data_IF_342154730816
#
_entry.id   IF_342154730816
#
_cell.length_a   1.000
_cell.length_b   1.000
_cell.length_c   1.000
_cell.angle_alpha   90.00
_cell.angle_beta   90.00
_cell.angle_gamma   90.00
#
_symmetry.space_group_name_H-M   'P 1'
#
loop_
_entity.id
_entity.type
_entity.pdbx_description
1 polymer ?
#
# COMPACT_ATOMS: atom_id res chain seq x y z
N UNK A 1 -22.37 -8.85 -16.89
CA UNK A 1 -22.19 -8.45 -18.51
C UNK A 1 -20.78 -8.38 -18.75
N UNK A 2 -20.03 -9.14 -19.73
CA UNK A 2 -18.18 -9.29 -19.47
C UNK A 2 -18.01 -7.78 -19.77
N UNK A 3 -18.17 -6.80 -21.06
CA UNK A 3 -17.92 -5.15 -20.72
C UNK A 3 -17.62 -4.63 -19.29
N UNK A 4 -18.82 -4.95 -18.42
CA UNK A 4 -18.52 -4.02 -16.99
C UNK A 4 -17.53 -4.88 -16.52
N UNK A 5 -17.36 -6.16 -16.25
CA UNK A 5 -16.23 -7.03 -15.73
C UNK A 5 -14.99 -6.13 -16.22
N UNK A 6 -14.34 -6.08 -17.77
CA UNK A 6 -13.19 -5.66 -17.95
C UNK A 6 -13.09 -4.23 -18.05
N UNK A 7 -14.14 -3.43 -17.49
CA UNK A 7 -13.70 -2.00 -17.24
C UNK A 7 -13.70 -1.80 -15.55
N UNK A 8 -14.34 -3.04 -14.79
CA UNK A 8 -14.01 -3.18 -13.44
C UNK A 8 -12.15 -3.72 -13.21
N UNK A 9 -12.28 -4.33 -14.05
CA UNK A 9 -10.47 -5.25 -13.76
C UNK A 9 -9.95 -4.08 -13.73
N UNK A 10 -10.01 -3.08 -14.92
CA UNK A 10 -9.07 -1.61 -15.61
C UNK A 10 -9.03 -0.74 -13.86
N UNK A 11 -10.25 -0.56 -13.20
CA UNK A 11 -10.38 0.55 -12.49
C UNK A 11 -9.77 -0.13 -11.02
N UNK A 12 -9.85 -1.41 -10.93
CA UNK A 12 -8.74 -2.22 -9.82
C UNK A 12 -7.40 -2.01 -10.27
N UNK A 13 -7.15 -2.70 -11.43
CA UNK A 13 -6.00 -2.12 -11.79
C UNK A 13 -5.01 -0.66 -11.65
N UNK A 14 -5.78 0.13 -11.81
CA UNK A 14 -5.09 1.48 -11.66
C UNK A 14 -5.45 2.30 -10.18
N UNK A 15 -5.95 1.44 -9.27
CA UNK A 15 -6.27 1.53 -7.93
C UNK A 15 -5.03 1.09 -7.28
N UNK A 16 -4.71 -0.20 -7.48
CA UNK A 16 -3.83 -1.41 -7.20
C UNK A 16 -2.32 -0.35 -7.08
N UNK A 17 -2.16 0.04 -8.42
CA UNK A 17 -1.37 1.19 -8.31
C UNK A 17 -0.96 2.15 -7.64
N UNK A 18 -2.30 2.69 -7.30
CA UNK A 18 -2.31 4.01 -6.79
C UNK A 18 -2.40 3.69 -5.49
N UNK A 19 -2.54 2.64 -4.70
CA UNK A 19 -1.88 1.65 -3.34
C UNK A 19 -0.74 1.38 -3.17
N UNK A 20 0.21 2.08 -3.98
CA UNK A 20 1.47 1.83 -3.68
C UNK A 20 1.34 3.51 -2.60
N UNK A 21 1.01 4.13 -3.57
CA UNK A 21 1.64 5.90 -3.60
C UNK A 21 0.87 6.33 -2.09
N UNK A 22 -0.42 5.47 -1.79
CA UNK A 22 -0.69 5.40 -0.42
C UNK A 22 0.20 4.81 0.49
N UNK A 23 0.65 3.93 0.28
CA UNK A 23 1.61 3.06 1.34
C UNK A 23 2.78 4.80 1.27
N UNK A 24 3.12 4.27 0.52
CA UNK A 24 4.48 5.81 0.30
C UNK A 24 4.07 6.86 1.18
N UNK A 25 2.94 7.97 0.97
CA UNK A 25 2.35 8.46 1.44
C UNK A 25 2.26 8.36 2.75
N UNK A 26 1.47 7.48 3.87
CA UNK A 26 1.38 7.30 5.24
C UNK A 26 2.79 7.06 5.45
N UNK A 27 3.99 6.34 5.37
CA UNK A 27 5.07 5.92 5.45
C UNK A 27 5.90 6.98 5.70
N UNK A 28 5.74 7.98 5.00
CA UNK A 28 6.78 9.51 4.69
C UNK A 28 6.10 10.20 5.20
N UNK A 29 4.67 10.36 5.70
CA UNK A 29 3.95 11.20 6.67
C UNK A 29 4.03 10.83 8.02
N UNK A 30 4.44 10.28 8.38
CA UNK A 30 4.75 9.49 9.61
C UNK A 30 6.20 9.54 10.16
N UNK A 31 6.88 9.80 8.98
CA UNK A 31 8.64 10.07 9.22
C UNK A 31 8.31 11.68 9.62
N UNK A 32 7.57 12.04 9.06
CA UNK A 32 7.56 13.83 8.96
C UNK A 32 7.59 14.10 10.49
N UNK A 33 6.21 13.32 11.09
CA UNK A 33 5.88 14.05 12.18
C UNK A 33 6.69 13.24 13.04
N UNK A 34 7.30 12.18 13.13
CA UNK A 34 7.98 11.62 14.13
C UNK A 34 9.53 13.02 14.61
N UNK A 35 9.41 13.79 13.19
CA UNK A 35 10.84 14.70 13.46
C UNK A 35 10.37 15.96 13.49
N UNK A 36 8.83 16.24 14.57
CA UNK A 36 8.59 17.39 14.56
C UNK A 36 8.05 18.31 13.72
N UNK A 37 7.73 17.30 12.22
CA UNK A 37 7.43 18.40 10.98
C UNK A 37 6.01 18.16 10.56
N UNK A 38 5.01 18.18 11.78
CA UNK A 38 3.71 17.65 11.31
C UNK A 38 2.90 18.91 10.28
N UNK A 39 2.95 20.30 10.09
CA UNK A 39 2.72 20.91 9.33
C UNK A 39 2.92 20.19 7.74
N UNK A 40 4.02 19.73 7.80
CA UNK A 40 4.55 19.49 6.18
C UNK A 40 2.96 18.21 5.62
N UNK A 41 3.06 17.49 5.89
CA UNK A 41 2.00 16.44 6.00
C UNK A 41 0.88 17.02 5.34
N UNK A 42 0.56 18.15 6.23
CA UNK A 42 -1.22 18.03 6.44
C UNK A 42 -0.71 18.85 4.92
N UNK A 43 0.03 20.43 4.71
CA UNK A 43 -0.02 21.34 3.29
C UNK A 43 0.26 20.19 1.91
N UNK A 44 0.67 18.75 2.29
CA UNK A 44 1.12 17.93 1.20
C UNK A 44 -0.29 17.95 0.56
N UNK A 45 -0.98 17.21 1.80
CA UNK A 45 -2.63 16.50 1.61
C UNK A 45 -3.61 17.39 1.11
N UNK A 46 -3.36 18.78 1.49
CA UNK A 46 -3.97 20.08 0.72
C UNK A 46 -4.19 20.00 -0.40
N UNK A 47 -2.61 20.53 -0.93
CA UNK A 47 -2.03 20.60 -1.98
C UNK A 47 -2.60 19.13 -2.85
N UNK A 48 -2.15 17.51 -2.98
CA UNK A 48 -3.29 16.62 -3.18
C UNK A 48 -4.16 16.70 -3.15
N UNK A 49 -4.85 16.97 -2.44
CA UNK A 49 -6.85 16.95 -2.74
C UNK A 49 -6.87 18.09 -3.36
N UNK A 50 -6.31 19.45 -3.67
CA UNK A 50 -6.83 20.44 -4.60
C UNK A 50 -6.78 19.99 -5.75
N UNK A 51 -5.47 19.38 -6.32
CA UNK A 51 -5.44 18.39 -7.80
C UNK A 51 -6.27 17.25 -7.88
N UNK A 52 -6.59 16.35 -6.78
CA UNK A 52 -7.65 15.59 -7.23
C UNK A 52 -8.86 16.25 -7.33
N UNK A 53 -9.13 16.77 -6.81
CA UNK A 53 -10.51 17.54 -7.23
C UNK A 53 -10.57 18.45 -8.84
N UNK A 54 -9.18 18.72 -8.96
CA UNK A 54 -8.89 19.68 -10.04
C UNK A 54 -9.07 18.70 -11.32
N UNK A 55 -8.58 17.69 -11.53
CA UNK A 55 -7.96 16.68 -12.16
C UNK A 55 -9.43 15.59 -12.35
N UNK A 56 -10.35 15.29 -11.31
CA UNK A 56 -11.68 14.70 -11.47
C UNK A 56 -11.91 15.60 -12.11
N UNK A 57 -12.74 16.86 -12.10
CA UNK A 57 -13.50 17.85 -12.77
C UNK A 57 -12.77 17.61 -14.33
N UNK A 58 -11.86 17.57 -14.86
CA UNK A 58 -11.29 17.72 -15.90
C UNK A 58 -11.12 16.24 -16.82
N UNK A 59 -11.08 15.16 -16.14
CA UNK A 59 -10.88 14.20 -16.06
C UNK A 59 -12.11 13.42 -16.80
N UNK A 60 -13.35 13.65 -15.66
CA UNK A 60 -14.63 12.89 -15.69
C UNK A 60 -15.52 13.93 -16.54
N UNK A 61 -15.73 14.78 -16.58
CA UNK A 61 -16.39 15.90 -17.39
C UNK A 61 -15.57 15.44 -19.67
N UNK A 62 -14.82 14.51 -19.46
CA UNK A 62 -14.57 14.41 -20.91
C UNK A 62 -15.65 13.26 -21.39
N UNK A 63 -15.68 13.60 -22.08
CA UNK A 63 -17.06 12.01 -22.54
C UNK A 63 -16.23 10.79 -23.01
N UNK A 64 -15.37 10.92 -23.53
CA UNK A 64 -13.96 10.18 -23.68
C UNK A 64 -13.33 9.21 -22.88
N UNK A 65 -13.28 9.97 -21.80
CA UNK A 65 -12.43 9.17 -20.06
C UNK A 65 -13.66 8.59 -19.06
N UNK A 66 -14.97 9.83 -18.99
CA UNK A 66 -15.74 9.53 -18.22
C UNK A 66 -15.54 9.16 -16.85
N UNK A 67 -15.72 7.74 -16.09
CA UNK A 67 -16.13 7.28 -15.39
C UNK A 67 -14.10 6.70 -15.15
N UNK A 68 -13.49 6.66 -16.08
CA UNK A 68 -11.91 5.96 -15.83
C UNK A 68 -10.84 7.37 -15.53
N UNK A 69 -11.34 8.67 -15.80
CA UNK A 69 -10.99 9.59 -14.98
C UNK A 69 -10.89 9.64 -13.07
N UNK A 70 -11.96 9.27 -12.71
CA UNK A 70 -11.54 9.18 -11.06
C UNK A 70 -10.58 8.06 -10.37
N UNK A 71 -10.00 6.98 -11.14
CA UNK A 71 -8.94 6.24 -10.64
C UNK A 71 -7.95 6.84 -10.67
N UNK A 72 -7.36 7.75 -12.32
CA UNK A 72 -6.55 8.25 -12.56
C UNK A 72 -6.15 9.43 -11.68
N UNK A 73 -7.42 10.36 -11.35
CA UNK A 73 -7.27 11.36 -10.22
C UNK A 73 -6.60 11.06 -9.26
N UNK A 74 -7.09 9.92 -8.66
CA UNK A 74 -6.24 9.31 -7.34
C UNK A 74 -5.31 9.10 -7.22
N UNK A 75 -4.61 8.59 -8.43
CA UNK A 75 -3.20 8.10 -9.05
C UNK A 75 -2.40 9.22 -8.70
N UNK A 76 -2.70 10.39 -9.57
CA UNK A 76 -2.38 11.43 -9.27
C UNK A 76 -2.27 12.37 -7.84
N UNK A 77 -2.77 12.39 -7.29
CA UNK A 77 -3.08 13.04 -5.70
C UNK A 77 -2.13 12.44 -5.15
N UNK A 78 -2.47 11.16 -5.13
CA UNK A 78 -1.59 10.44 -3.87
C UNK A 78 0.54 10.17 -4.37
N UNK A 79 0.65 10.04 -5.82
CA UNK A 79 1.66 10.39 -6.56
C UNK A 79 2.15 11.60 -6.28
N UNK A 80 1.71 12.65 -6.17
CA UNK A 80 1.81 13.93 -5.53
C UNK A 80 2.33 14.12 -4.21
N UNK A 81 1.39 13.71 -3.66
CA UNK A 81 1.60 13.61 -2.18
C UNK A 81 3.04 13.13 -1.62
N UNK A 82 2.65 11.54 -2.20
CA UNK A 82 4.19 11.01 -1.80
C UNK A 82 5.44 11.45 -2.22
N UNK A 83 5.48 12.14 -3.20
CA UNK A 83 6.64 13.11 -4.14
C UNK A 83 7.24 14.47 -3.48
N UNK A 84 5.83 15.15 -2.92
CA UNK A 84 6.13 16.23 -1.89
C UNK A 84 6.82 15.79 -0.52
N UNK A 85 6.66 14.65 0.02
CA UNK A 85 6.77 14.36 1.01
C UNK A 85 8.35 13.99 1.25
N UNK A 86 8.58 13.15 0.35
CA UNK A 86 9.90 12.46 -0.23
C UNK A 86 11.16 13.79 -0.12
N UNK A 87 10.33 14.86 -1.30
CA UNK A 87 11.00 15.91 -1.18
C UNK A 87 11.46 16.55 0.09
N UNK A 88 10.30 16.57 0.66
CA UNK A 88 10.69 17.00 1.96
C UNK A 88 11.72 16.36 3.32
N UNK A 89 11.62 15.06 2.96
CA UNK A 89 12.12 14.32 3.74
C UNK A 89 14.07 14.96 3.51
N UNK A 90 14.24 14.81 2.31
CA UNK A 90 15.16 14.84 1.72
C UNK A 90 16.08 16.37 2.25
N UNK A 91 14.81 17.45 2.10
CA UNK A 91 15.30 18.43 2.44
C UNK A 91 15.34 19.00 4.07
N UNK A 92 14.86 18.27 4.55
CA UNK A 92 14.31 18.29 6.16
C UNK A 92 15.29 17.88 6.89
N UNK A 93 15.49 16.29 6.84
CA UNK A 93 16.07 15.25 7.34
C UNK A 93 17.56 15.03 7.20
N UNK A 94 18.26 15.92 7.78
CA UNK A 94 20.12 14.99 7.80
C UNK A 94 20.32 13.77 7.70
N UNK A 95 19.56 13.27 7.86
CA UNK A 95 19.59 11.84 8.33
C UNK A 95 19.59 11.03 6.94
N UNK A 96 20.70 10.46 6.46
CA UNK A 96 20.75 8.80 5.25
C UNK A 96 19.77 8.16 5.53
N UNK A 97 18.17 8.42 5.42
CA UNK A 97 17.25 7.20 5.17
C UNK A 97 17.24 6.17 4.10
N UNK A 98 17.59 5.43 4.71
CA UNK A 98 18.23 4.29 3.61
C UNK A 98 16.81 4.06 2.94
N UNK A 99 16.21 4.51 2.42
CA UNK A 99 15.14 4.24 1.95
C UNK A 99 15.12 3.23 1.10
N UNK A 100 16.01 2.26 0.30
CA UNK A 100 15.77 1.29 -0.10
C UNK A 100 15.47 0.27 1.16
N UNK A 101 16.86 0.40 2.26
CA UNK A 101 16.28 -0.55 3.39
C UNK A 101 14.76 -0.49 3.80
N UNK A 102 14.54 0.48 3.63
CA UNK A 102 12.71 0.16 4.37
C UNK A 102 11.99 -0.25 3.38
N UNK A 103 12.39 0.17 2.07
CA UNK A 103 10.67 -0.60 1.01
C UNK A 103 10.68 -1.53 0.25
N UNK A 104 12.61 -2.27 0.12
CA UNK A 104 13.13 -3.52 0.03
C UNK A 104 12.16 -4.56 0.29
N UNK A 105 12.73 -4.43 1.71
CA UNK A 105 11.84 -5.92 2.43
C UNK A 105 10.49 -5.90 2.06
N UNK A 106 9.50 -5.09 2.47
CA UNK A 106 8.34 -4.77 2.34
C UNK A 106 8.13 -5.41 0.89
N UNK A 107 8.56 -4.66 -0.47
CA UNK A 107 8.70 -4.90 -1.83
C UNK A 107 8.32 -6.40 -1.92
N UNK A 108 9.99 -7.09 -1.58
CA UNK A 108 9.69 -8.41 -1.88
C UNK A 108 8.95 -9.62 -0.98
N UNK A 109 8.41 -8.82 0.37
CA UNK A 109 7.52 -9.88 0.91
C UNK A 109 6.39 -9.52 0.56
N UNK A 110 5.79 -8.61 -0.31
CA UNK A 110 4.52 -7.82 -1.03
C UNK A 110 4.35 -8.48 -2.65
N UNK A 111 6.06 -9.09 -3.19
CA UNK A 111 6.34 -10.01 -4.51
C UNK A 111 5.84 -10.91 -4.51
N UNK A 112 6.28 -11.55 -2.49
CA UNK A 112 5.98 -13.30 -2.67
C UNK A 112 4.54 -13.36 -2.37
N UNK A 113 4.07 -12.52 -1.56
CA UNK A 113 2.21 -12.90 -1.25
C UNK A 113 1.49 -12.66 -2.57
N UNK A 114 1.75 -12.33 -3.44
CA UNK A 114 1.15 -11.77 -4.48
C UNK A 114 0.79 -12.79 -5.87
N UNK A 115 2.43 -13.94 -5.80
CA UNK A 115 2.44 -14.68 -6.30
C UNK A 115 2.20 -15.98 -5.77
N UNK A 116 1.92 -15.53 -4.37
CA UNK A 116 1.54 -17.35 -3.87
C UNK A 116 0.25 -16.73 -3.80
N UNK A 117 -0.59 -15.90 -3.51
CA UNK A 117 -2.26 -15.44 -3.88
C UNK A 117 -2.59 -15.38 -4.89
N UNK A 118 -2.02 -15.20 -6.04
CA UNK A 118 -2.66 -16.06 -7.85
C UNK A 118 -1.73 -17.30 -7.71
N UNK A 119 -0.86 -18.09 -7.17
CA UNK A 119 -1.25 -19.84 -7.39
C UNK A 119 -2.42 -20.55 -6.71
N UNK A 120 -2.32 -19.69 -5.42
CA UNK A 120 -3.99 -20.34 -4.65
C UNK A 120 -4.79 -20.37 -5.14
N UNK A 121 -5.07 -19.25 -5.67
CA UNK A 121 -6.19 -18.95 -6.60
C UNK A 121 -6.56 -19.84 -7.86
N UNK A 122 -5.38 -19.82 -8.45
CA UNK A 122 -5.35 -20.73 -9.82
C UNK A 122 -5.47 -22.38 -9.45
N UNK A 123 -4.84 -22.80 -8.18
CA UNK A 123 -5.58 -24.28 -7.37
C UNK A 123 -6.70 -24.58 -6.93
N UNK A 124 -7.95 -23.42 -6.13
CA UNK A 124 -8.59 -23.41 -5.27
C UNK A 124 -9.69 -23.31 -6.66
N UNK A 125 -9.88 -22.21 -7.48
CA UNK A 125 -10.55 -22.22 -8.33
C UNK A 125 -11.23 -23.35 -9.51
N UNK A 126 -10.21 -24.35 -9.32
CA UNK A 126 -10.58 -25.93 -10.19
C UNK A 126 -11.48 -26.52 -9.41
N UNK A 127 -11.23 -26.32 -7.74
CA UNK A 127 -11.54 -27.49 -6.82
C UNK A 127 -13.36 -27.02 -6.49
N UNK A 128 -13.07 -25.73 -5.93
CA UNK A 128 -14.05 -25.12 -5.06
C UNK A 128 -14.77 -23.85 -5.12
N UNK A 129 -14.59 -23.83 -6.55
CA UNK A 129 -15.48 -22.23 -6.89
C UNK A 129 -15.29 -21.62 -6.33
N UNK A 130 -15.33 -19.86 -7.02
CA UNK A 130 -15.10 -18.94 -6.93
C UNK A 130 -14.68 -18.26 -6.12
N UNK A 131 -15.38 -18.04 -5.05
CA UNK A 131 -15.91 -17.51 -4.10
C UNK A 131 -14.89 -17.69 -2.88
N UNK A 132 -14.84 -19.52 -2.90
CA UNK A 132 -13.98 -20.19 -2.08
C UNK A 132 -12.61 -20.15 -2.01
N UNK A 133 -12.27 -19.78 -3.41
CA UNK A 133 -10.79 -19.75 -4.25
C UNK A 133 -10.26 -18.26 -4.02
N UNK A 134 -11.17 -17.56 -3.74
CA UNK A 134 -10.72 -15.92 -3.57
C UNK A 134 -10.35 -15.72 -1.84
N UNK A 135 -11.05 -16.55 -0.98
CA UNK A 135 -11.31 -16.52 0.36
C UNK A 135 -10.14 -17.12 1.06
N UNK A 136 -9.68 -18.26 -0.02
CA UNK A 136 -8.67 -18.82 0.36
C UNK A 136 -7.26 -18.44 0.00
N UNK A 137 -7.46 -17.48 -1.11
CA UNK A 137 -6.28 -17.06 -1.53
C UNK A 137 -6.13 -16.31 -0.87
N UNK A 138 -6.39 -15.31 -0.18
CA UNK A 138 -6.48 -14.16 0.51
C UNK A 138 -5.80 -14.50 2.22
N UNK A 139 -6.61 -15.73 2.42
CA UNK A 139 -6.13 -15.97 4.10
C UNK A 139 -4.47 -16.51 4.18
N UNK A 140 -4.42 -17.46 2.45
CA UNK A 140 -2.80 -17.72 3.10
C UNK A 140 -1.80 -17.23 2.78
N UNK A 141 -2.55 -16.02 1.57
CA UNK A 141 -1.10 -15.14 0.60
C UNK A 141 -1.23 -14.03 2.35
N UNK A 142 -2.07 -13.82 3.28
CA UNK A 142 -2.13 -12.49 4.88
C UNK A 142 -1.00 -13.51 5.32
N UNK A 143 -1.46 -15.06 5.66
CA UNK A 143 -0.44 -15.93 6.42
C UNK A 143 1.10 -15.80 5.98
N UNK A 144 1.49 -15.97 4.59
CA UNK A 144 2.30 -15.94 3.92
C UNK A 144 3.73 -14.67 4.40
N UNK A 145 2.51 -13.64 4.31
CA UNK A 145 3.09 -12.35 4.45
C UNK A 145 3.30 -11.76 6.19
N UNK A 146 3.03 -12.66 6.74
CA UNK A 146 2.69 -12.87 8.15
C UNK A 146 4.31 -13.28 8.64
N UNK A 147 4.28 -14.32 8.14
CA UNK A 147 5.36 -15.81 8.29
C UNK A 147 6.86 -15.09 7.71
N UNK A 148 6.42 -13.98 6.54
CA UNK A 148 7.90 -13.33 6.08
C UNK A 148 8.63 -12.03 6.84
N UNK A 149 7.01 -11.37 7.41
CA UNK A 149 7.33 -10.14 7.68
C UNK A 149 8.29 -10.57 9.10
N UNK A 150 8.02 -11.46 9.99
CA UNK A 150 8.76 -12.06 11.14
C UNK A 150 10.12 -12.87 10.66
N UNK A 151 10.24 -13.26 9.87
CA UNK A 151 11.13 -14.09 8.99
C UNK A 151 12.50 -13.66 8.75
N UNK A 152 12.22 -12.24 7.78
CA UNK A 152 13.30 -10.81 7.45
C UNK A 152 12.93 -10.20 8.19
N UNK A 153 13.02 -10.35 9.77
CA UNK A 153 12.80 -9.59 10.68
C UNK A 153 12.70 -7.71 10.33
N UNK A 154 11.39 -7.56 9.67
CA UNK A 154 10.49 -6.77 9.49
C UNK A 154 9.59 -5.93 10.63
N UNK A 155 9.49 -7.00 11.60
CA UNK A 155 8.55 -6.57 12.92
C UNK A 155 9.54 -6.87 13.51
N UNK A 156 9.76 -6.03 15.02
CA UNK A 156 11.18 -5.75 15.68
C UNK A 156 10.35 -6.49 17.20
N UNK A 157 11.04 -7.13 18.06
CA UNK A 157 9.87 -7.28 19.71
C UNK A 157 9.67 -5.84 19.89
N UNK A 158 10.36 -5.07 19.95
CA UNK A 158 10.19 -3.47 20.23
C UNK A 158 8.31 -3.51 19.90
N UNK A 159 8.31 -3.85 18.30
CA UNK A 159 6.85 -3.18 17.71
C UNK A 159 5.65 -4.05 18.56
N UNK A 160 6.18 -5.55 18.58
CA UNK A 160 5.18 -6.12 19.13
C UNK A 160 5.00 -6.32 20.63
N UNK A 161 6.11 -5.70 21.50
CA UNK A 161 5.34 -5.03 23.08
C UNK A 161 4.57 -3.87 23.02
N UNK A 162 4.39 -3.37 22.32
CA UNK A 162 3.48 -2.04 22.24
C UNK A 162 1.98 -3.24 22.12
N UNK A 163 1.44 -3.87 21.86
CA UNK A 163 0.60 -4.81 21.37
C UNK A 163 0.13 -5.54 22.70
N UNK A 164 -1.30 -5.20 23.06
CA UNK A 164 -1.83 -5.99 24.10
C UNK A 164 -2.01 -7.37 24.37
N UNK A 165 -0.61 -7.91 25.15
CA UNK A 165 -0.54 -9.44 24.95
C UNK A 165 1.08 -9.72 23.90
N UNK A 166 1.72 -8.67 23.27
CA UNK A 166 2.32 -8.91 22.80
C UNK A 166 3.89 -9.62 23.68
N UNK A 167 4.27 -9.38 24.62
CA UNK A 167 5.08 -10.50 25.47
C UNK A 167 4.64 -12.44 25.49
N UNK A 168 3.60 -12.19 24.85
CA UNK A 168 3.54 -13.96 24.75
C UNK A 168 3.67 -14.29 23.29
N UNK A 169 2.99 -13.18 22.34
CA UNK A 169 3.24 -13.79 20.90
C UNK A 169 4.94 -13.41 20.01
N UNK A 170 5.73 -12.80 21.42
CA UNK A 170 7.45 -13.00 20.90
C UNK A 170 8.23 -13.58 21.25
N UNK A 171 7.67 -14.39 22.63
CA UNK A 171 7.98 -15.68 23.51
C UNK A 171 8.20 -16.75 22.37
N UNK A 172 6.63 -16.82 22.07
CA UNK A 172 6.51 -18.10 21.26
C UNK A 172 7.12 -18.17 19.56
N UNK A 173 7.20 -16.89 19.20
CA UNK A 173 7.98 -16.38 18.12
C UNK A 173 9.94 -16.70 18.20
N UNK A 174 10.38 -16.73 18.76
CA UNK A 174 11.85 -16.84 18.90
C UNK A 174 12.83 -15.58 18.53
N UNK A 175 11.58 -14.55 19.01
CA UNK A 175 12.33 -13.26 18.20
C UNK A 175 13.61 -12.56 19.21
N UNK A 176 14.50 -12.55 18.63
CA UNK A 176 15.82 -12.20 19.61
C UNK A 176 15.73 -10.55 19.81
#
# INVERSE_FOLDING_TARGET
>A
RPEEAAAAVWHLSVLGVASVFVCLMVASSGILQAYGREKLPVWTLLAGGAVKIAASIALVSRPDIGIHGAPISTLLCYGLIAALNLGAIRRSIPAQVRLGEIFGKPLVMTAVMAVTARAVYGLLSRAAGNGVAVLGAIALAALVYGVLAVALGAVRREDLLALPKGEKIADKLHLR
#
